data_IF_939093792638
#
_entry.id   IF_939093792638
#
_cell.length_a   1.000
_cell.length_b   1.000
_cell.length_c   1.000
_cell.angle_alpha   90.00
_cell.angle_beta   90.00
_cell.angle_gamma   90.00
#
_symmetry.space_group_name_H-M   'P 1'
#
loop_
_entity.id
_entity.type
_entity.pdbx_description
1 polymer ?
#
# COMPACT_ATOMS: atom_id res chain seq x y z
N UNK A 1 -23.72 4.70 -4.18
CA UNK A 1 -22.61 6.13 -4.13
C UNK A 1 -21.37 5.91 -3.83
N UNK A 2 -20.34 5.81 -5.01
CA UNK A 2 -19.03 5.93 -4.29
C UNK A 2 -18.69 6.11 -3.39
N UNK A 3 -18.29 5.14 -2.25
CA UNK A 3 -17.53 5.96 -0.96
C UNK A 3 -16.44 6.68 -1.33
N UNK A 4 -16.39 8.18 -0.61
CA UNK A 4 -15.25 8.94 -1.08
C UNK A 4 -14.10 8.03 -0.67
N UNK A 5 -12.68 8.44 -1.03
CA UNK A 5 -11.17 7.83 -1.00
C UNK A 5 -10.85 8.42 0.53
N UNK A 6 -10.53 8.00 1.00
CA UNK A 6 -9.33 8.42 2.64
C UNK A 6 -8.16 8.41 2.14
N UNK A 7 -7.15 9.10 2.49
CA UNK A 7 -6.10 8.81 2.41
C UNK A 7 -5.43 8.51 4.27
N UNK A 8 -4.48 6.85 4.20
CA UNK A 8 -4.04 6.50 5.40
C UNK A 8 -2.73 6.51 5.30
N UNK A 9 -2.11 6.99 5.70
CA UNK A 9 -0.57 7.38 6.44
C UNK A 9 -0.12 6.61 6.38
N UNK A 10 1.28 5.94 5.91
CA UNK A 10 1.72 4.43 5.79
C UNK A 10 3.28 5.01 6.23
N UNK A 11 3.99 4.53 7.44
CA UNK A 11 5.69 4.95 7.27
C UNK A 11 6.29 3.38 7.56
N UNK A 12 5.57 2.16 6.72
CA UNK A 12 6.71 0.90 6.87
C UNK A 12 5.32 0.06 6.98
N UNK A 13 6.37 -1.27 7.43
CA UNK A 13 5.65 -2.41 7.50
C UNK A 13 4.12 -2.22 7.83
N UNK A 14 2.66 -2.47 7.61
CA UNK A 14 1.50 -2.58 9.01
C UNK A 14 0.51 -2.92 8.41
N UNK A 15 -0.56 -2.86 9.12
CA UNK A 15 -2.14 -2.57 8.38
C UNK A 15 -2.42 -1.49 8.08
N UNK A 16 -3.06 -1.05 7.20
CA UNK A 16 -3.57 0.13 6.45
C UNK A 16 -4.75 0.48 7.40
N UNK A 17 -5.41 -0.83 6.91
CA UNK A 17 -6.72 -1.20 7.14
C UNK A 17 -7.37 -2.34 7.94
N UNK A 18 -7.49 -2.83 8.95
CA UNK A 18 -7.57 -3.91 9.78
C UNK A 18 -8.92 -4.46 9.93
N UNK A 19 -9.98 -4.33 8.50
CA UNK A 19 -11.14 -4.60 8.16
C UNK A 19 -11.54 -4.17 6.57
N UNK A 20 -12.55 -4.96 6.24
CA UNK A 20 -13.10 -4.81 4.89
C UNK A 20 -13.46 -3.24 3.94
N UNK A 21 -12.79 -3.05 3.15
CA UNK A 21 -12.45 -1.73 2.68
C UNK A 21 -11.73 -1.86 1.10
N UNK A 22 -11.58 -1.13 0.23
CA UNK A 22 -11.41 -0.53 -1.27
C UNK A 22 -10.53 0.03 -1.41
N UNK A 23 -9.01 -0.32 -2.09
CA UNK A 23 -7.72 0.31 -2.37
C UNK A 23 -8.02 1.00 -3.27
N UNK A 24 -8.00 2.36 -3.77
CA UNK A 24 -8.23 3.21 -4.99
C UNK A 24 -6.84 4.09 -5.23
N UNK A 25 -6.17 3.81 -4.66
CA UNK A 25 -4.53 3.71 -5.37
C UNK A 25 -3.44 4.29 -4.28
N UNK A 26 -2.20 4.56 -4.35
CA UNK A 26 -0.99 4.57 -2.91
C UNK A 26 -0.28 5.80 -4.02
N UNK A 27 0.95 6.23 -3.30
CA UNK A 27 1.58 7.18 -3.41
C UNK A 27 2.63 6.76 -2.12
N UNK A 28 4.02 6.53 -2.44
CA UNK A 28 4.96 5.98 -1.72
C UNK A 28 6.27 6.47 -1.67
N UNK A 29 7.06 7.03 -1.00
CA UNK A 29 8.30 7.58 -1.10
C UNK A 29 9.56 6.43 -0.25
N UNK A 30 10.55 5.86 -0.91
CA UNK A 30 11.59 5.46 -0.15
C UNK A 30 12.45 6.20 0.81
N UNK A 31 12.49 5.88 1.72
CA UNK A 31 13.40 6.75 3.12
C UNK A 31 14.08 6.00 3.61
N UNK A 32 14.43 4.26 3.09
CA UNK A 32 15.67 3.65 3.50
C UNK A 32 16.84 3.61 3.27
N UNK A 33 17.16 4.75 2.07
CA UNK A 33 18.53 4.58 1.56
C UNK A 33 18.89 3.94 0.26
N UNK A 34 18.05 2.60 0.03
CA UNK A 34 18.56 1.44 -0.61
C UNK A 34 17.31 0.93 -1.21
N UNK A 35 17.47 -0.06 -2.23
CA UNK A 35 16.48 -0.65 -3.16
C UNK A 35 15.34 -0.70 -2.43
N UNK A 36 14.15 -0.98 -2.03
CA UNK A 36 12.70 -1.10 -1.26
C UNK A 36 11.86 -1.84 -2.27
N UNK A 37 10.97 -2.99 -1.68
CA UNK A 37 10.14 -3.44 -2.30
C UNK A 37 8.93 -3.27 -1.29
N UNK A 38 8.00 -2.74 -1.71
CA UNK A 38 6.28 -2.72 -1.22
C UNK A 38 5.82 -3.57 -2.03
N UNK A 39 5.09 -4.21 -0.93
CA UNK A 39 3.82 -5.54 -1.38
C UNK A 39 2.54 -4.36 -0.48
N UNK A 40 1.34 -5.29 -1.32
CA UNK A 40 0.18 -4.67 -0.26
C UNK A 40 -0.70 -6.17 -0.41
N UNK A 41 -0.71 -6.60 0.40
CA UNK A 41 -1.88 -7.73 0.91
C UNK A 41 -3.42 -7.96 1.34
N UNK A 42 -4.27 -8.46 0.85
CA UNK A 42 -5.92 -8.73 1.64
C UNK A 42 -5.73 -9.00 3.24
N UNK A 43 -4.51 -9.47 3.65
CA UNK A 43 -4.77 -9.90 4.93
C UNK A 43 -3.69 -10.09 5.42
N UNK A 44 -3.51 -10.28 6.69
CA UNK A 44 -2.46 -9.21 7.97
C UNK A 44 -1.21 -10.79 7.95
N UNK A 45 -1.17 -11.62 7.19
CA UNK A 45 -0.07 -12.71 7.12
C UNK A 45 0.63 -12.56 5.02
N UNK A 46 1.48 -11.87 5.47
CA UNK A 46 2.65 -11.77 3.88
C UNK A 46 2.69 -12.83 3.62
N UNK A 47 2.55 -14.24 4.56
CA UNK A 47 3.15 -15.55 4.17
C UNK A 47 2.34 -16.14 3.56
N UNK A 48 0.98 -15.71 3.42
CA UNK A 48 -0.46 -16.38 3.20
C UNK A 48 -1.50 -15.37 2.36
N UNK A 49 -1.00 -14.15 3.01
CA UNK A 49 -1.82 -13.19 1.67
C UNK A 49 -1.36 -13.32 -0.07
N UNK A 50 -2.84 -12.97 -0.35
CA UNK A 50 -2.66 -12.87 -1.69
C UNK A 50 -1.85 -10.90 -2.11
N UNK A 51 -1.00 -10.79 -3.13
CA UNK A 51 -0.08 -10.00 -3.13
C UNK A 51 -1.23 -9.06 -4.43
N UNK A 52 -1.95 -8.49 -3.82
CA UNK A 52 -2.72 -7.00 -5.02
C UNK A 52 -1.77 -6.33 -5.13
N UNK A 53 -0.60 -6.11 -5.19
CA UNK A 53 0.26 -4.90 -5.31
C UNK A 53 1.55 -4.89 -5.19
N UNK A 54 2.43 -5.05 -5.75
CA UNK A 54 3.87 -4.57 -5.43
C UNK A 54 4.84 -3.48 -6.71
N UNK A 55 5.61 -3.14 -5.83
CA UNK A 55 6.22 -2.26 -6.66
C UNK A 55 7.74 -2.19 -6.17
N UNK A 56 8.69 -2.25 -6.81
CA UNK A 56 9.82 -1.62 -6.68
C UNK A 56 10.39 -0.26 -6.77
N UNK A 57 10.61 0.33 -5.27
CA UNK A 57 11.11 1.39 -5.29
C UNK A 57 13.09 1.45 -5.70
N UNK A 58 12.95 1.89 -6.38
CA UNK A 58 14.81 2.70 -6.92
C UNK A 58 15.45 2.88 -5.38
N UNK A 59 16.70 3.63 -5.53
CA UNK A 59 17.81 4.34 -4.37
C UNK A 59 16.57 5.41 -3.67
N UNK A 60 17.58 5.41 -2.61
CA UNK A 60 16.52 6.46 -1.53
C UNK A 60 15.91 7.85 -2.62
N UNK A 61 15.07 8.33 -2.15
CA UNK A 61 14.24 9.50 -2.62
C UNK A 61 13.12 8.54 -3.73
N UNK A 62 13.82 7.69 -4.44
CA UNK A 62 12.45 6.96 -5.55
C UNK A 62 10.46 7.25 -4.97
N UNK A 63 10.18 7.67 -5.55
CA UNK A 63 8.51 7.75 -5.24
C UNK A 63 7.94 6.63 -6.40
N UNK A 64 7.03 6.24 -5.55
CA UNK A 64 5.74 5.67 -7.27
C UNK A 64 4.95 6.83 -7.53
N UNK A 65 5.11 6.12 -8.94
CA UNK A 65 3.89 7.66 -9.22
C UNK A 65 3.01 7.01 -8.97
N UNK A 66 1.92 8.63 -8.73
CA UNK A 66 0.77 8.23 -8.15
C UNK A 66 -0.11 7.20 -9.17
N UNK A 67 -0.33 5.75 -7.96
CA UNK A 67 -0.99 4.93 -8.75
C UNK A 67 -3.02 4.83 -8.20
N UNK A 68 -3.27 4.79 -9.41
CA UNK A 68 -4.82 4.96 -9.12
C UNK A 68 -5.62 3.75 -9.86
N UNK A 69 -6.54 3.44 -9.14
CA UNK A 69 -6.70 1.89 -9.34
C UNK A 69 -8.54 2.06 -9.75
N UNK A 70 -8.92 2.35 -11.04
CA UNK A 70 -10.32 2.05 -11.36
C UNK A 70 -10.92 1.22 -11.16
N UNK A 71 -11.88 1.32 -10.74
CA UNK A 71 -13.12 0.43 -10.19
C UNK A 71 -12.63 0.33 -8.83
N UNK A 72 -11.25 0.59 -8.27
CA UNK A 72 -10.84 -0.42 -7.09
C UNK A 72 -10.84 -1.44 -6.90
N UNK A 73 -9.88 -2.24 -5.68
CA UNK A 73 -9.80 -3.19 -5.44
C UNK A 73 -10.36 -3.73 -4.16
N UNK A 74 -11.37 -4.68 -3.78
CA UNK A 74 -11.96 -4.73 -2.87
C UNK A 74 -11.17 -5.81 -1.80
N UNK A 75 -11.08 -5.20 -0.89
CA UNK A 75 -9.71 -6.36 0.18
C UNK A 75 -11.42 -6.29 1.10
N UNK A 76 -11.52 -8.01 1.64
CA UNK A 76 -12.65 -8.21 2.24
C UNK A 76 -12.04 -8.20 3.79
N UNK A 77 -10.85 -9.08 3.92
CA UNK A 77 -10.21 -8.79 5.37
C UNK A 77 -9.10 -7.47 5.63
N UNK A 78 -9.36 -7.10 5.33
CA UNK A 78 -8.25 -5.76 4.87
C UNK A 78 -6.96 -5.62 3.94
N UNK A 79 -6.42 -4.32 4.72
CA UNK A 79 -5.01 -4.11 3.47
C UNK A 79 -3.94 -3.57 4.05
N UNK A 80 -2.59 -4.63 4.14
CA UNK A 80 -1.53 -4.83 5.03
C UNK A 80 -0.64 -4.53 4.10
N UNK A 81 0.52 -3.46 4.36
CA UNK A 81 1.73 -2.84 3.45
C UNK A 81 2.64 -3.78 4.42
N UNK A 82 3.31 -4.36 3.30
CA UNK A 82 4.70 -4.68 3.86
C UNK A 82 6.06 -3.85 2.94
N UNK A 83 6.93 -3.87 3.73
CA UNK A 83 8.15 -3.62 2.98
C UNK A 83 9.70 -3.57 3.54
N UNK A 84 10.46 -4.33 2.66
CA UNK A 84 11.54 -4.41 2.91
C UNK A 84 12.91 -3.20 3.63
N UNK A 85 12.24 -1.87 3.63
CA UNK A 85 12.94 -1.03 4.52
C UNK A 85 12.10 -0.29 4.72
N UNK A 86 12.29 1.11 5.32
CA UNK A 86 11.50 1.98 5.52
C UNK A 86 10.55 2.76 4.38
N UNK A 87 9.47 3.27 3.96
CA UNK A 87 9.14 4.39 3.25
C UNK A 87 8.14 5.32 4.27
N UNK A 88 7.61 6.11 3.33
CA UNK A 88 6.36 7.04 3.77
C UNK A 88 5.61 7.52 2.71
N UNK A 89 4.23 7.83 3.39
CA UNK A 89 3.44 7.94 2.06
C UNK A 89 1.59 7.85 2.40
N UNK A 90 1.02 7.58 1.34
CA UNK A 90 -0.16 7.66 1.54
C UNK A 90 -0.73 6.36 0.80
N UNK A 91 -2.05 5.42 1.55
CA UNK A 91 -2.91 5.20 0.55
C UNK A 91 -4.14 5.02 0.67
N UNK A 92 -4.47 5.12 -0.22
CA UNK A 92 -6.16 5.87 -0.44
C UNK A 92 -7.30 4.86 -0.56
N UNK A 93 -8.05 4.62 0.75
CA UNK A 93 -9.26 3.15 0.48
C UNK A 93 -10.41 3.93 0.87
N UNK A 94 -10.92 3.21 0.46
CA UNK A 94 -12.75 3.35 0.29
C UNK A 94 -13.98 2.59 1.10
#
# INVERSE_FOLDING_TARGET
MTAQASAKAVTGTGAVQAGPCTLRGLSLRDTSGSGNTVKIYDNASAASGTVLYAYALGTSGATTPPVTIDGGLRAVNGLYLSTTGSVEGSVWIA
#
